data_IF_422372951285
#
_entry.id   IF_422372951285
#
_cell.length_a   1.000
_cell.length_b   1.000
_cell.length_c   1.000
_cell.angle_alpha   90.00
_cell.angle_beta   90.00
_cell.angle_gamma   90.00
#
_symmetry.space_group_name_H-M   'P 1'
#
loop_
_entity.id
_entity.type
_entity.pdbx_description
1 polymer ?
#
# COMPACT_ATOMS: atom_id res chain seq x y z
N UNK A 1 -32.52 6.43 -11.30
CA UNK A 1 -32.70 4.98 -9.86
C UNK A 1 -31.60 3.72 -10.47
N UNK A 2 -30.50 3.94 -10.86
CA UNK A 2 -29.53 2.59 -11.19
C UNK A 2 -29.60 2.30 -9.76
N UNK A 3 -29.18 0.44 -9.46
CA UNK A 3 -29.17 0.48 -8.39
C UNK A 3 -27.49 -0.14 -7.23
N UNK A 4 -27.14 0.09 -6.37
CA UNK A 4 -26.11 0.57 -5.48
C UNK A 4 -25.35 -0.68 -5.78
N UNK A 5 -25.04 -1.80 -6.71
CA UNK A 5 -25.27 -2.83 -6.20
C UNK A 5 -23.86 -3.32 -7.79
N UNK A 6 -23.42 -2.53 -8.30
CA UNK A 6 -22.41 -2.43 -9.38
C UNK A 6 -20.86 -2.17 -9.63
N UNK A 7 -20.95 -1.20 -8.30
CA UNK A 7 -19.88 -0.67 -8.11
C UNK A 7 -18.62 -1.88 -6.84
N UNK A 8 -19.03 -3.38 -6.56
CA UNK A 8 -18.04 -3.78 -6.13
C UNK A 8 -17.75 -4.97 -7.02
N UNK A 9 -17.34 -4.90 -8.44
CA UNK A 9 -17.06 -6.25 -9.63
C UNK A 9 -16.50 -5.49 -10.47
N UNK A 10 -15.98 -4.73 -10.08
CA UNK A 10 -14.39 -4.36 -11.26
C UNK A 10 -12.97 -5.29 -10.97
N UNK A 11 -12.62 -5.93 -10.65
CA UNK A 11 -11.73 -6.78 -10.62
C UNK A 11 -11.85 -8.59 -10.81
N UNK A 12 -12.66 -8.80 -11.79
CA UNK A 12 -13.09 -10.00 -12.68
C UNK A 12 -11.85 -10.79 -13.17
N UNK A 13 -11.21 -11.39 -12.13
CA UNK A 13 -10.26 -12.44 -12.49
C UNK A 13 -10.60 -13.20 -13.59
N UNK A 14 -10.61 -13.15 -14.95
CA UNK A 14 -11.29 -13.99 -15.51
C UNK A 14 -10.68 -15.32 -15.17
N UNK A 15 -11.37 -16.76 -14.50
CA UNK A 15 -11.44 -17.70 -14.48
C UNK A 15 -12.07 -18.76 -16.15
N UNK A 16 -11.12 -19.00 -16.49
CA UNK A 16 -11.54 -19.15 -17.83
C UNK A 16 -11.10 -19.68 -18.82
N UNK A 17 -9.82 -20.54 -18.89
CA UNK A 17 -9.39 -21.34 -20.09
C UNK A 17 -7.99 -22.04 -19.79
N UNK A 18 -8.04 -23.22 -19.65
CA UNK A 18 -6.82 -23.77 -20.08
C UNK A 18 -6.53 -24.38 -21.49
N UNK A 19 -5.58 -23.50 -21.70
CA UNK A 19 -5.16 -23.56 -23.24
C UNK A 19 -3.65 -23.50 -23.30
N UNK A 20 -2.71 -24.38 -23.82
CA UNK A 20 -1.66 -24.12 -24.41
C UNK A 20 -0.91 -23.53 -23.56
N UNK A 21 0.58 -23.98 -22.90
CA UNK A 21 1.54 -23.17 -22.86
C UNK A 21 2.68 -23.37 -23.78
N UNK A 22 2.76 -22.67 -24.44
CA UNK A 22 3.54 -22.42 -25.49
C UNK A 22 5.07 -21.92 -24.23
N UNK A 23 6.37 -23.39 -24.08
CA UNK A 23 7.35 -22.82 -24.20
C UNK A 23 7.99 -21.44 -24.70
N UNK A 24 8.27 -20.48 -23.80
CA UNK A 24 9.85 -19.87 -24.67
C UNK A 24 10.65 -20.41 -24.25
N UNK A 25 11.50 -21.14 -25.70
CA UNK A 25 12.87 -21.60 -25.29
C UNK A 25 13.30 -20.07 -24.66
N UNK A 26 14.11 -20.33 -23.64
CA UNK A 26 14.82 -19.29 -22.98
C UNK A 26 16.05 -19.24 -23.56
N UNK A 27 16.42 -18.60 -24.35
CA UNK A 27 17.77 -18.07 -24.95
C UNK A 27 18.69 -18.18 -23.34
N UNK A 28 19.94 -18.91 -23.99
CA UNK A 28 20.98 -18.77 -22.72
C UNK A 28 21.37 -17.50 -21.89
N UNK A 29 20.53 -17.02 -21.27
CA UNK A 29 20.85 -15.84 -20.55
C UNK A 29 21.87 -16.75 -19.04
N UNK A 30 23.02 -16.24 -18.43
CA UNK A 30 23.58 -16.57 -17.66
C UNK A 30 22.71 -16.84 -16.35
N UNK A 31 21.89 -17.54 -16.18
CA UNK A 31 21.25 -17.62 -14.61
C UNK A 31 22.10 -17.40 -13.58
N UNK A 32 22.52 -16.67 -12.68
CA UNK A 32 22.73 -16.64 -11.87
C UNK A 32 21.20 -16.74 -11.10
N UNK A 33 21.66 -17.76 -10.15
CA UNK A 33 21.07 -18.21 -9.17
C UNK A 33 21.15 -17.53 -8.13
N UNK A 34 19.68 -16.63 -7.90
CA UNK A 34 19.78 -15.82 -6.56
C UNK A 34 19.85 -16.64 -5.17
N UNK A 35 21.02 -16.48 -4.64
CA UNK A 35 21.20 -16.69 -3.41
C UNK A 35 20.09 -16.60 -2.43
N UNK A 36 19.67 -16.85 -1.63
CA UNK A 36 18.91 -16.42 -0.66
C UNK A 36 19.81 -15.38 0.72
N UNK A 37 19.83 -14.82 1.33
CA UNK A 37 20.30 -13.67 2.21
C UNK A 37 20.25 -14.73 3.52
N UNK A 38 21.41 -15.14 4.14
CA UNK A 38 21.22 -16.27 5.45
C UNK A 38 20.47 -15.58 6.51
N UNK A 39 20.48 -14.11 6.63
CA UNK A 39 19.38 -13.59 7.44
C UNK A 39 18.34 -13.88 7.60
N UNK A 40 17.76 -13.72 5.91
CA UNK A 40 16.13 -13.85 5.66
C UNK A 40 15.60 -15.09 6.79
N UNK A 41 14.53 -14.48 7.27
CA UNK A 41 13.16 -15.00 8.30
C UNK A 41 12.22 -15.51 7.39
N UNK A 42 11.78 -17.09 7.36
CA UNK A 42 10.53 -17.39 6.65
C UNK A 42 9.76 -16.77 7.36
N UNK A 43 8.27 -16.17 6.68
CA UNK A 43 6.99 -15.90 7.13
C UNK A 43 6.48 -17.06 7.23
N UNK A 44 5.58 -17.28 8.81
CA UNK A 44 4.68 -18.64 8.47
C UNK A 44 3.20 -17.86 7.94
N UNK A 45 1.89 -19.07 8.13
CA UNK A 45 0.97 -18.54 7.34
C UNK A 45 0.32 -17.50 8.20
N UNK A 46 0.52 -17.53 9.89
CA UNK A 46 0.03 -16.92 11.20
C UNK A 46 0.96 -15.25 10.75
N UNK A 47 2.11 -15.45 10.29
CA UNK A 47 2.90 -14.00 10.49
C UNK A 47 2.26 -13.20 9.41
N UNK A 48 1.88 -13.81 7.88
CA UNK A 48 1.07 -13.62 6.99
C UNK A 48 -0.30 -12.67 7.03
N UNK A 49 -0.67 -13.23 8.03
CA UNK A 49 -2.40 -13.15 8.34
C UNK A 49 -2.08 -11.68 9.38
N UNK A 50 -1.14 -12.13 10.61
CA UNK A 50 -0.64 -10.82 11.18
C UNK A 50 -0.30 -9.51 10.36
N UNK A 51 0.54 -9.70 9.29
CA UNK A 51 0.93 -8.81 8.56
C UNK A 51 -0.38 -7.65 7.97
N UNK A 52 -1.22 -8.81 7.41
CA UNK A 52 -2.42 -8.25 6.45
C UNK A 52 -3.43 -7.65 6.88
N UNK A 53 -3.39 -8.07 8.51
CA UNK A 53 -5.01 -7.30 9.66
C UNK A 53 -4.00 -6.42 10.13
N UNK A 54 -2.97 -6.28 10.19
CA UNK A 54 -1.68 -4.88 10.77
C UNK A 54 -1.85 -3.79 9.72
N UNK A 55 -1.64 -4.36 8.63
CA UNK A 55 -1.68 -2.91 7.86
C UNK A 55 -3.05 -2.55 7.22
N UNK A 56 -4.16 -3.43 7.73
CA UNK A 56 -5.37 -2.88 7.67
C UNK A 56 -5.44 -1.24 8.70
N UNK A 57 -5.01 -1.60 9.89
CA UNK A 57 -4.80 -0.29 10.98
C UNK A 57 -3.81 0.54 10.41
N UNK A 58 -2.36 0.34 9.40
CA UNK A 58 -2.04 1.19 9.45
C UNK A 58 -2.00 1.98 7.67
N UNK A 59 -3.14 1.48 7.08
CA UNK A 59 -3.28 1.69 5.81
C UNK A 59 -4.44 2.97 5.45
N UNK A 60 -4.86 3.33 6.51
CA UNK A 60 -5.54 4.70 6.94
C UNK A 60 -6.79 4.74 5.86
N UNK A 61 -7.47 3.49 5.26
CA UNK A 61 -8.79 3.57 5.14
C UNK A 61 -8.07 3.46 3.43
N UNK A 62 -6.53 3.40 2.85
CA UNK A 62 -6.11 3.07 1.68
C UNK A 62 -5.72 1.62 1.45
N UNK A 63 -4.22 1.34 0.46
CA UNK A 63 -3.54 -0.01 -0.07
C UNK A 63 -4.19 -0.76 0.14
N UNK A 64 -6.07 -1.24 -0.42
CA UNK A 64 -6.44 -1.63 -1.22
C UNK A 64 -6.98 -2.84 -0.13
N UNK A 65 -7.76 -4.26 -0.76
CA UNK A 65 -8.81 -4.73 0.08
C UNK A 65 -8.09 -5.71 1.08
N UNK A 66 -8.33 -5.93 2.19
CA UNK A 66 -7.81 -7.09 2.55
C UNK A 66 -8.59 -8.24 2.33
N UNK A 67 -9.72 -8.50 1.70
CA UNK A 67 -9.79 -9.80 1.55
C UNK A 67 -9.38 -10.61 -0.03
N UNK A 68 -8.97 -9.04 -0.98
CA UNK A 68 -7.79 -9.49 -1.86
C UNK A 68 -6.77 -9.81 -1.56
N UNK A 69 -6.38 -8.96 -0.52
CA UNK A 69 -5.24 -9.57 -0.10
C UNK A 69 -5.13 -10.90 0.39
N UNK A 70 -5.60 -11.50 0.98
CA UNK A 70 -5.69 -12.95 1.48
C UNK A 70 -6.33 -13.80 0.57
N UNK A 71 -6.88 -13.58 -0.30
CA UNK A 71 -6.53 -14.15 -1.82
C UNK A 71 -5.39 -14.56 -2.33
N UNK A 72 -4.62 -13.33 -2.33
CA UNK A 72 -3.21 -13.56 -3.14
C UNK A 72 -2.31 -14.20 -2.28
N UNK A 73 -2.11 -13.68 -1.22
CA UNK A 73 -1.51 -14.96 -0.14
C UNK A 73 -1.92 -16.24 -0.46
N UNK A 74 -2.89 -16.84 -0.12
CA UNK A 74 -3.55 -18.11 -0.61
C UNK A 74 -3.02 -18.86 -1.23
N UNK A 75 -3.59 -18.02 -3.27
CA UNK A 75 -3.14 -18.46 -4.20
C UNK A 75 -1.79 -18.86 -3.96
N UNK A 76 -0.60 -18.11 -3.87
CA UNK A 76 0.59 -18.11 -3.31
C UNK A 76 1.27 -19.57 -2.69
N UNK A 77 0.47 -19.55 -1.49
CA UNK A 77 0.74 -20.24 -0.67
C UNK A 77 0.34 -21.83 -1.30
N UNK A 78 -0.10 -21.74 -1.74
CA UNK A 78 -0.78 -22.88 -2.73
C UNK A 78 0.04 -23.58 -3.62
N UNK A 79 0.20 -22.42 -4.45
CA UNK A 79 1.58 -22.62 -5.17
C UNK A 79 2.91 -23.02 -4.88
N UNK A 80 2.70 -22.96 -3.54
CA UNK A 80 4.49 -23.27 -2.87
C UNK A 80 5.02 -22.45 -2.57
N UNK A 81 5.19 -21.16 -2.87
CA UNK A 81 5.89 -19.83 -2.62
C UNK A 81 5.93 -19.86 -1.36
N UNK A 82 7.30 -19.68 -0.64
CA UNK A 82 7.52 -19.35 -0.04
C UNK A 82 8.00 -17.53 0.74
N UNK A 83 7.30 -17.27 1.88
CA UNK A 83 7.53 -15.45 1.63
C UNK A 83 8.48 -15.52 3.05
N UNK A 84 9.96 -14.68 2.54
CA UNK A 84 10.72 -14.25 3.15
C UNK A 84 11.08 -12.89 3.75
N UNK A 85 11.40 -12.24 4.82
CA UNK A 85 11.38 -11.01 5.05
C UNK A 85 13.13 -10.73 5.93
N UNK A 86 13.84 -9.84 4.93
CA UNK A 86 14.99 -9.22 5.51
C UNK A 86 15.39 -8.03 6.60
N UNK A 87 15.39 -7.88 7.47
CA UNK A 87 15.89 -6.17 8.18
C UNK A 87 17.25 -5.88 7.17
N UNK A 88 16.40 -4.69 6.89
CA UNK A 88 17.32 -3.46 6.18
C UNK A 88 18.85 -3.87 6.51
N UNK A 89 19.09 -3.99 7.80
CA UNK A 89 20.71 -3.86 8.47
C UNK A 89 21.47 -5.04 7.70
N UNK A 90 20.82 -6.33 7.30
CA UNK A 90 21.17 -7.66 6.84
C UNK A 90 21.74 -7.17 5.22
N UNK A 91 21.47 -6.23 4.42
CA UNK A 91 21.68 -5.69 3.04
C UNK A 91 23.63 -6.11 3.33
N UNK A 92 23.97 -6.23 2.40
CA UNK A 92 25.48 -5.91 2.06
C UNK A 92 25.46 -4.52 1.30
N UNK A 93 26.31 -3.71 1.58
CA UNK A 93 26.38 -2.29 1.01
C UNK A 93 26.04 -2.22 -0.49
N UNK A 94 26.66 -3.16 -0.95
CA UNK A 94 26.63 -3.65 -2.84
C UNK A 94 25.68 -4.10 -3.28
N UNK A 95 24.69 -5.02 -2.21
CA UNK A 95 23.52 -5.25 -2.98
C UNK A 95 22.85 -4.08 -3.05
N UNK A 96 21.71 -4.50 -4.13
CA UNK A 96 20.62 -3.64 -4.93
C UNK A 96 19.35 -3.98 -4.38
N UNK A 97 18.33 -3.21 -3.85
CA UNK A 97 17.04 -3.51 -4.16
C UNK A 97 16.17 -2.68 -4.76
N UNK A 98 15.33 -2.90 -5.07
CA UNK A 98 14.27 -1.61 -5.97
C UNK A 98 12.74 -1.96 -5.04
N UNK A 99 11.77 -0.90 -5.89
CA UNK A 99 10.41 -1.20 -4.95
C UNK A 99 9.55 -1.38 -6.09
N UNK A 100 8.51 -2.64 -6.11
CA UNK A 100 7.66 -2.86 -6.64
C UNK A 100 6.29 -2.42 -6.03
N UNK A 101 5.06 -2.23 -6.97
CA UNK A 101 3.94 -2.09 -7.05
C UNK A 101 3.15 -1.50 -8.23
N UNK A 102 1.87 -1.45 -7.95
CA UNK A 102 1.35 -1.67 -9.32
C UNK A 102 0.30 -0.27 -9.15
N UNK A 103 0.03 0.32 -9.85
CA UNK A 103 -0.78 1.58 -10.16
C UNK A 103 -2.24 1.05 -11.10
N UNK A 104 -3.19 1.30 -10.39
CA UNK A 104 -4.28 1.33 -11.05
C UNK A 104 -5.25 2.18 -11.79
N UNK A 105 -5.92 2.37 -12.65
CA UNK A 105 -7.02 3.46 -13.36
C UNK A 105 -8.26 3.28 -12.71
N UNK A 106 -8.80 4.16 -11.77
CA UNK A 106 -10.40 4.02 -11.46
C UNK A 106 -11.17 5.18 -12.89
N UNK A 107 -10.38 5.49 -14.15
CA UNK A 107 -10.72 5.86 -15.65
C UNK A 107 -11.98 5.28 -15.62
N UNK A 108 -12.60 5.36 -16.12
CA UNK A 108 -13.73 5.07 -16.99
C UNK A 108 -12.98 4.55 -18.04
N UNK A 109 -12.78 3.38 -19.09
CA UNK A 109 -12.68 2.74 -20.02
C UNK A 109 -14.15 2.77 -20.77
N UNK A 110 -13.80 3.84 -21.90
CA UNK A 110 -14.94 3.10 -23.13
C UNK A 110 -14.90 2.16 -24.20
N UNK A 111 -16.24 1.74 -23.96
CA UNK A 111 -16.63 0.30 -24.79
C UNK A 111 -15.52 0.14 -26.11
N UNK A 112 -14.98 0.86 -27.09
CA UNK A 112 -14.16 1.11 -27.94
C UNK A 112 -12.62 0.59 -27.24
N UNK A 113 -12.36 1.31 -26.21
CA UNK A 113 -11.02 1.04 -25.42
C UNK A 113 -11.01 -0.41 -25.14
N UNK A 114 -11.97 -0.79 -24.30
CA UNK A 114 -12.30 -2.11 -23.62
C UNK A 114 -12.33 -2.72 -25.38
N UNK A 115 -12.69 -3.24 -26.17
CA UNK A 115 -12.60 -4.13 -27.08
C UNK A 115 -11.35 -3.96 -27.37
N UNK A 116 -10.47 -2.95 -27.84
CA UNK A 116 -9.23 -3.17 -28.02
C UNK A 116 -8.45 -3.56 -26.96
N UNK A 117 -8.42 -3.49 -25.72
CA UNK A 117 -7.60 -3.98 -25.06
C UNK A 117 -7.96 -5.52 -25.08
N UNK A 118 -9.78 -5.95 -24.97
CA UNK A 118 -9.37 -7.40 -25.09
C UNK A 118 -8.83 -8.10 -26.33
N UNK A 119 -9.12 -7.66 -27.45
CA UNK A 119 -8.73 -8.50 -28.69
C UNK A 119 -7.21 -8.51 -28.41
N UNK A 120 -5.82 -7.90 -27.12
CA UNK A 120 -4.84 -8.26 -27.42
C UNK A 120 -4.50 -9.44 -26.88
N UNK A 121 -3.67 -10.32 -27.85
CA UNK A 121 -3.21 -11.99 -27.30
C UNK A 121 -2.39 -12.01 -26.15
N UNK A 122 -1.30 -10.91 -26.17
CA UNK A 122 -0.59 -11.13 -25.27
C UNK A 122 -1.03 -10.56 -23.82
N UNK A 123 -0.89 -11.18 -22.85
CA UNK A 123 -1.61 -11.02 -21.67
C UNK A 123 -0.20 -11.11 -21.02
N UNK A 124 0.05 -10.40 -19.71
CA UNK A 124 0.81 -10.65 -18.74
C UNK A 124 0.03 -10.97 -17.71
N UNK A 125 0.42 -11.92 -16.89
CA UNK A 125 -0.30 -11.76 -15.50
C UNK A 125 0.55 -11.40 -13.98
N UNK A 126 1.31 -10.96 -14.38
CA UNK A 126 2.01 -9.90 -13.20
C UNK A 126 2.93 -8.85 -13.94
N UNK A 127 1.96 -7.61 -14.41
CA UNK A 127 2.76 -6.46 -14.59
C UNK A 127 4.00 -5.89 -13.89
N UNK A 128 3.63 -5.94 -12.55
CA UNK A 128 4.52 -5.59 -11.41
C UNK A 128 5.96 -6.41 -11.58
N UNK A 129 5.96 -7.47 -11.43
CA UNK A 129 6.85 -8.81 -11.99
C UNK A 129 7.52 -8.35 -13.20
N UNK A 130 6.87 -7.55 -14.29
CA UNK A 130 7.28 -7.69 -15.36
C UNK A 130 8.38 -6.24 -15.71
N UNK A 131 7.92 -5.33 -14.61
CA UNK A 131 8.38 -3.90 -14.33
C UNK A 131 9.64 -3.93 -13.76
N UNK A 132 9.80 -4.79 -12.51
CA UNK A 132 11.00 -5.14 -11.72
C UNK A 132 11.90 -5.98 -12.57
N UNK A 133 11.88 -7.01 -13.53
CA UNK A 133 12.62 -7.65 -14.49
C UNK A 133 12.88 -6.63 -15.45
N UNK A 134 11.86 -5.98 -15.78
CA UNK A 134 12.47 -4.82 -17.09
C UNK A 134 13.59 -4.24 -16.59
N UNK A 135 13.86 -3.57 -15.35
CA UNK A 135 14.79 -2.67 -14.40
C UNK A 135 15.91 -3.81 -14.33
N UNK A 136 15.52 -4.45 -13.73
CA UNK A 136 17.18 -5.55 -13.73
C UNK A 136 17.74 -5.86 -15.10
N UNK A 137 16.82 -5.87 -15.81
CA UNK A 137 17.47 -6.17 -17.66
C UNK A 137 18.09 -4.78 -17.92
N UNK A 138 17.45 -4.03 -17.56
CA UNK A 138 18.24 -2.44 -18.17
C UNK A 138 19.58 -1.74 -16.89
N UNK A 139 19.56 -2.54 -15.81
CA UNK A 139 20.90 -2.31 -15.05
C UNK A 139 21.53 -3.00 -15.28
N UNK A 140 21.57 -4.34 -16.34
CA UNK A 140 22.14 -5.47 -16.10
C UNK A 140 22.50 -6.36 -14.77
N UNK A 141 21.14 -6.24 -13.53
CA UNK A 141 21.69 -6.69 -11.90
C UNK A 141 20.85 -7.48 -11.57
N UNK A 142 20.54 -8.45 -10.58
CA UNK A 142 19.48 -9.15 -9.99
C UNK A 142 19.45 -7.97 -8.51
N UNK A 143 18.66 -7.63 -8.30
CA UNK A 143 18.22 -6.97 -7.51
C UNK A 143 17.73 -8.12 -5.78
N UNK A 144 18.68 -8.25 -4.63
CA UNK A 144 19.02 -9.13 -3.26
C UNK A 144 17.86 -9.34 -2.59
N UNK A 145 16.43 -7.71 -3.03
CA UNK A 145 15.25 -8.01 -1.66
C UNK A 145 14.49 -6.75 -2.90
N UNK A 146 13.10 -6.90 -2.31
CA UNK A 146 12.15 -6.12 -2.56
C UNK A 146 11.96 -5.42 -1.20
N UNK A 147 11.76 -3.96 -1.95
CA UNK A 147 11.43 -2.99 -0.84
C UNK A 147 9.86 -2.62 -0.86
N UNK A 148 8.92 -2.65 -0.17
CA UNK A 148 7.65 -2.47 -0.03
C UNK A 148 7.14 -1.48 -0.14
N UNK A 149 6.57 -1.25 -1.24
CA UNK A 149 5.76 -0.08 -1.84
C UNK A 149 5.51 0.87 -0.36
N UNK A 150 4.11 0.56 0.10
CA UNK A 150 3.42 1.18 1.21
C UNK A 150 2.76 -0.22 1.89
N UNK A 151 2.46 0.20 3.42
CA UNK A 151 2.03 -0.53 4.24
C UNK A 151 0.36 0.08 4.41
N UNK A 152 -0.24 -0.99 3.67
CA UNK A 152 -1.94 -1.41 3.09
C UNK A 152 -2.08 -2.68 3.15
N UNK A 153 -3.61 -3.12 2.83
CA UNK A 153 -3.72 -4.70 3.12
C UNK A 153 -3.14 -5.37 1.86
N UNK A 154 -3.33 -5.12 0.15
CA UNK A 154 -2.90 -5.26 -0.63
C UNK A 154 -2.21 -4.70 -0.99
N UNK A 155 -1.64 -3.83 -1.14
CA UNK A 155 -0.10 -3.46 -1.35
C UNK A 155 0.97 -4.30 -0.39
N UNK A 156 0.61 -4.58 1.01
CA UNK A 156 1.80 -5.03 1.39
C UNK A 156 1.68 -6.50 0.70
N UNK A 157 0.29 -6.71 0.64
CA UNK A 157 -0.02 -8.37 -0.21
C UNK A 157 1.26 -8.59 -1.47
N UNK A 158 0.79 -7.73 -2.92
CA UNK A 158 1.55 -7.71 -3.42
C UNK A 158 3.02 -7.66 -3.51
N UNK A 159 3.19 -6.75 -3.01
CA UNK A 159 4.85 -6.39 -2.42
C UNK A 159 5.43 -8.04 -2.39
N UNK A 160 4.98 -8.64 -1.15
CA UNK A 160 5.06 -9.95 -0.41
C UNK A 160 5.33 -10.89 -1.45
N UNK A 161 4.43 -11.08 -2.36
CA UNK A 161 4.25 -11.75 -3.61
C UNK A 161 5.15 -11.68 -4.64
N UNK A 162 5.56 -10.78 -4.73
CA UNK A 162 6.52 -10.50 -5.95
C UNK A 162 7.43 -10.79 -5.01
N UNK A 163 8.12 -10.64 -4.42
CA UNK A 163 9.28 -11.15 -3.46
C UNK A 163 9.67 -12.75 -3.22
N UNK A 164 8.23 -13.37 -3.02
CA UNK A 164 8.18 -15.12 -3.44
C UNK A 164 8.56 -15.27 -4.81
N UNK A 165 7.48 -14.69 -5.65
CA UNK A 165 8.01 -14.97 -7.24
C UNK A 165 9.29 -15.09 -7.62
N UNK A 166 10.13 -14.10 -7.13
CA UNK A 166 11.03 -13.59 -7.97
C UNK A 166 12.19 -13.95 -6.63
N UNK A 167 12.01 -15.40 -5.98
CA UNK A 167 12.27 -16.23 -4.77
C UNK A 167 13.62 -15.24 -3.94
N UNK A 168 13.37 -14.13 -3.79
CA UNK A 168 14.21 -12.85 -3.10
C UNK A 168 13.17 -12.48 -1.87
N UNK A 169 13.77 -11.75 -0.37
CA UNK A 169 13.14 -11.33 0.49
C UNK A 169 12.66 -10.12 0.24
N UNK A 170 11.50 -9.72 0.98
CA UNK A 170 10.64 -8.40 1.50
C UNK A 170 12.04 -7.91 2.54
N UNK A 171 12.13 -6.88 2.08
CA UNK A 171 12.90 -6.10 3.20
C UNK A 171 11.79 -5.44 4.16
N UNK A 172 12.07 -5.85 5.52
CA UNK A 172 11.08 -5.45 7.02
C UNK A 172 11.41 -4.03 6.72
N UNK A 173 11.01 -3.04 5.88
CA UNK A 173 10.59 -1.65 5.19
C UNK A 173 9.86 -1.66 4.33
N UNK A 174 9.27 0.10 3.74
CA UNK A 174 8.59 0.21 3.11
C UNK A 174 9.10 1.61 2.71
N UNK A 175 8.43 2.62 2.15
CA UNK A 175 8.88 3.95 1.50
C UNK A 175 8.01 4.53 2.07
N UNK A 176 6.85 4.47 3.13
CA UNK A 176 6.22 5.36 3.84
C UNK A 176 5.36 4.94 5.29
N UNK A 177 5.65 3.57 5.09
CA UNK A 177 4.88 3.63 6.89
C UNK A 177 3.57 3.26 6.81
N UNK A 178 2.77 3.96 6.44
CA UNK A 178 1.21 3.61 6.14
C UNK A 178 0.68 3.66 4.03
N UNK A 179 -0.38 3.54 3.89
CA UNK A 179 -0.61 3.77 2.67
C UNK A 179 -1.15 5.72 2.27
N UNK A 180 -0.59 5.73 1.19
CA UNK A 180 -0.58 6.96 0.66
C UNK A 180 -1.45 7.42 -0.88
N UNK A 181 -1.88 8.54 -1.10
CA UNK A 181 -2.72 8.57 -2.45
C UNK A 181 -1.53 8.77 -3.83
N UNK A 182 -0.47 9.32 -3.67
CA UNK A 182 0.50 9.73 -4.48
C UNK A 182 1.88 9.20 -4.49
N UNK A 183 2.42 9.02 -5.55
CA UNK A 183 3.86 8.62 -5.73
C UNK A 183 5.02 9.01 -4.66
N UNK A 184 4.32 10.96 -4.51
CA UNK A 184 5.05 11.66 -4.37
C UNK A 184 5.60 11.43 -2.89
N UNK A 185 4.51 10.63 -2.23
CA UNK A 185 5.16 10.28 -1.11
C UNK A 185 5.59 9.47 -0.57
N UNK A 186 6.89 9.54 -1.01
CA UNK A 186 7.67 8.50 -0.92
C UNK A 186 9.28 8.91 -0.01
N UNK A 187 9.76 7.88 0.59
CA UNK A 187 10.44 8.26 1.65
C UNK A 187 12.01 8.46 0.91
N UNK A 188 12.67 7.67 -0.08
CA UNK A 188 13.23 7.86 -0.95
C UNK A 188 13.36 9.22 -1.96
N UNK A 189 12.54 9.29 -2.13
CA UNK A 189 12.87 10.89 -2.80
C UNK A 189 12.86 11.93 -1.56
N UNK A 190 12.26 11.87 -0.41
CA UNK A 190 12.40 12.83 0.27
C UNK A 190 14.06 13.01 1.01
N UNK A 191 14.15 11.63 1.12
CA UNK A 191 15.75 11.63 1.12
C UNK A 191 16.50 12.09 0.29
N UNK A 192 16.41 12.91 -1.09
CA UNK A 192 16.76 13.41 -2.13
C UNK A 192 17.49 12.73 -2.70
N UNK A 193 16.94 10.99 -3.15
CA UNK A 193 17.53 10.11 -3.69
C UNK A 193 16.65 9.75 -4.77
N UNK A 194 17.13 10.28 -6.58
CA UNK A 194 16.44 10.09 -7.32
C UNK A 194 15.46 8.14 -7.51
N UNK A 195 14.29 8.60 -7.85
CA UNK A 195 13.50 6.86 -8.22
C UNK A 195 14.10 6.53 -9.79
N UNK A 196 14.60 6.74 -10.27
CA UNK A 196 14.60 6.60 -11.78
C UNK A 196 16.13 5.88 -11.07
N UNK A 197 16.13 5.08 -12.41
CA UNK A 197 15.69 4.46 -13.65
C UNK A 197 14.71 3.95 -13.08
N UNK A 198 13.18 4.18 -13.71
CA UNK A 198 11.67 3.42 -13.49
C UNK A 198 11.21 2.18 -14.23
N UNK A 199 11.10 0.76 -14.20
CA UNK A 199 11.06 0.21 -14.79
C UNK A 199 9.47 0.28 -14.66
N UNK A 200 8.67 0.02 -15.97
CA UNK A 200 7.38 -0.31 -16.12
C UNK A 200 6.58 -0.98 -16.90
N UNK A 201 5.64 -1.73 -16.73
CA UNK A 201 4.92 -2.75 -17.68
C UNK A 201 3.64 -2.37 -17.87
N UNK A 202 3.23 -3.14 -18.70
CA UNK A 202 1.72 -3.34 -18.73
C UNK A 202 0.84 -4.75 -18.74
N UNK A 203 0.05 -4.94 -18.59
CA UNK A 203 -0.86 -6.50 -18.68
C UNK A 203 -0.74 -6.91 -20.63
N UNK A 204 -0.69 -5.72 -20.91
CA UNK A 204 -0.41 -6.27 -22.21
C UNK A 204 0.71 -6.82 -23.11
N UNK A 205 1.69 -6.55 -22.11
CA UNK A 205 3.20 -7.40 -22.71
C UNK A 205 4.32 -5.72 -22.78
N UNK A 206 3.51 -4.94 -22.97
CA UNK A 206 4.68 -3.64 -22.89
C UNK A 206 5.91 -2.99 -21.60
N UNK A 207 6.97 -3.62 -22.46
CA UNK A 207 7.99 -2.92 -21.02
C UNK A 207 8.32 -1.55 -21.32
N UNK A 208 8.99 -0.79 -20.25
CA UNK A 208 9.12 0.63 -20.32
C UNK A 208 10.45 0.44 -19.48
N UNK A 209 11.60 2.13 -19.67
CA UNK A 209 11.91 2.02 -18.57
C UNK A 209 12.10 3.42 -18.73
N UNK A 210 11.52 4.32 -17.35
CA UNK A 210 11.91 6.07 -17.60
C UNK A 210 13.51 5.96 -16.61
N UNK A 211 14.45 6.36 -17.72
CA UNK A 211 15.67 6.77 -17.54
C UNK A 211 15.84 7.93 -16.63
N UNK A 212 15.40 8.94 -16.78
CA UNK A 212 15.57 10.49 -16.01
C UNK A 212 14.14 10.65 -16.27
N UNK A 213 13.76 12.17 -15.26
CA UNK A 213 12.70 12.79 -15.24
C UNK A 213 13.08 14.05 -15.58
N UNK A 214 12.44 15.03 -15.94
CA UNK A 214 13.17 17.04 -15.64
C UNK A 214 12.45 17.13 -14.15
N UNK A 215 11.80 16.55 -13.34
CA UNK A 215 11.09 16.94 -12.65
C UNK A 215 10.68 15.26 -11.73
N UNK A 216 11.22 15.15 -10.66
CA UNK A 216 10.65 14.19 -9.93
C UNK A 216 9.23 13.94 -9.55
N UNK A 217 8.74 15.31 -10.00
CA UNK A 217 7.38 15.46 -9.51
C UNK A 217 6.19 14.32 -10.76
N UNK A 218 6.80 14.09 -12.17
CA UNK A 218 6.22 13.72 -13.26
C UNK A 218 6.10 12.46 -13.05
N UNK A 219 7.06 11.82 -12.35
CA UNK A 219 6.80 10.00 -12.04
C UNK A 219 5.79 9.46 -12.30
N UNK A 220 4.46 10.20 -11.29
CA UNK A 220 2.64 10.51 -11.26
C UNK A 220 2.27 10.22 -12.55
N UNK A 221 2.68 11.64 -12.95
CA UNK A 221 2.03 12.31 -14.23
C UNK A 221 2.10 10.99 -15.61
N UNK A 222 3.34 10.53 -15.81
CA UNK A 222 3.79 9.87 -16.50
C UNK A 222 3.29 8.26 -16.62
N UNK A 223 3.42 7.66 -15.19
CA UNK A 223 2.64 5.92 -15.32
C UNK A 223 1.46 6.13 -15.14
N UNK A 224 0.76 7.03 -14.40
CA UNK A 224 -0.74 7.73 -14.41
C UNK A 224 -0.92 6.86 -15.69
N UNK A 225 -0.81 8.14 -16.66
CA UNK A 225 -1.37 8.03 -17.84
C UNK A 225 -0.88 6.34 -18.58
N UNK A 226 0.11 5.76 -18.57
CA UNK A 226 0.23 4.76 -18.85
C UNK A 226 -0.85 3.75 -18.30
N UNK A 227 -1.25 3.77 -16.63
CA UNK A 227 -1.93 2.96 -16.33
C UNK A 227 -3.59 3.73 -16.90
N UNK A 228 -4.00 4.76 -17.21
CA UNK A 228 -5.05 5.19 -17.90
C UNK A 228 -5.41 4.66 -19.09
N UNK A 229 -4.10 3.99 -20.15
CA UNK A 229 -4.77 3.80 -21.66
C UNK A 229 -4.59 2.20 -21.11
N UNK A 230 -4.05 1.42 -20.47
CA UNK A 230 -3.73 0.41 -20.48
C UNK A 230 -4.56 -0.35 -19.02
N UNK A 231 -5.28 0.48 -18.28
CA UNK A 231 -5.93 0.34 -17.32
C UNK A 231 -5.45 -0.08 -15.77
N UNK A 232 -3.73 -0.70 -15.49
CA UNK A 232 -3.00 -1.27 -15.10
C UNK A 232 -1.47 -0.64 -15.39
N UNK A 233 -0.58 0.09 -14.67
CA UNK A 233 0.13 0.03 -14.94
C UNK A 233 1.54 -1.11 -13.44
N UNK A 234 2.31 -1.77 -13.98
CA UNK A 234 3.08 -2.09 -13.05
C UNK A 234 4.43 -1.52 -13.10
N UNK A 235 4.89 -1.20 -12.02
CA UNK A 235 6.11 -0.23 -11.59
C UNK A 235 6.92 -0.89 -11.36
N UNK A 236 8.04 -0.66 -11.47
CA UNK A 236 9.46 -0.79 -9.89
C UNK A 236 10.26 0.51 -9.85
N UNK A 237 10.46 1.13 -9.10
CA UNK A 237 11.43 2.15 -8.88
C UNK A 237 12.29 2.42 -7.45
N UNK A 238 13.22 2.74 -7.60
CA UNK A 238 14.20 3.15 -6.39
C UNK A 238 15.10 2.40 -6.25
N UNK A 239 16.04 2.49 -7.20
CA UNK A 239 17.37 0.87 -7.83
C UNK A 239 18.21 1.63 -6.84
N UNK A 240 18.25 1.36 -5.26
CA UNK A 240 19.28 1.75 -4.33
C UNK A 240 20.03 0.79 -3.75
N UNK A 241 21.07 1.06 -3.75
CA UNK A 241 21.77 0.50 -2.91
C UNK A 241 21.92 -0.19 -1.37
N UNK A 242 22.40 -1.43 -0.54
CA UNK A 242 21.80 -1.24 0.82
C UNK A 242 22.70 -0.55 1.25
N UNK A 243 23.99 0.40 1.44
CA UNK A 243 24.44 1.37 1.84
C UNK A 243 22.94 2.70 1.75
N UNK A 244 22.73 3.10 0.57
CA UNK A 244 21.77 4.22 0.68
C UNK A 244 20.45 3.73 1.53
N UNK A 245 20.11 2.04 1.21
CA UNK A 245 18.69 1.79 2.01
C UNK A 245 18.94 1.75 3.56
N UNK A 246 19.99 1.81 4.28
CA UNK A 246 20.85 1.46 5.56
C UNK A 246 20.70 3.14 5.94
N UNK A 247 20.94 4.01 5.47
CA UNK A 247 21.14 5.52 5.22
C UNK A 247 19.60 5.90 6.48
N UNK A 248 20.07 6.70 7.10
CA UNK A 248 18.82 6.98 8.80
C UNK A 248 17.96 7.80 7.05
N UNK A 249 16.78 7.75 7.35
CA UNK A 249 15.46 8.63 6.58
C UNK A 249 15.48 7.89 4.63
N UNK A 250 16.48 7.08 4.72
CA UNK A 250 15.59 6.47 3.31
C UNK A 250 14.66 5.99 3.54
N UNK A 251 14.54 5.03 4.02
CA UNK A 251 13.12 3.71 3.50
C UNK A 251 12.37 4.05 5.55
N UNK A 252 11.30 3.90 5.91
CA UNK A 252 10.88 3.73 7.20
C UNK A 252 10.69 1.99 7.44
N UNK A 253 11.85 1.90 8.40
CA UNK A 253 12.43 0.63 8.50
C UNK A 253 11.65 0.16 9.64
N UNK A 254 11.54 -1.70 9.86
CA UNK A 254 10.60 -2.52 10.51
C UNK A 254 8.97 -1.90 10.34
N UNK A 255 8.69 -1.42 9.64
CA UNK A 255 7.05 -1.13 9.66
C UNK A 255 6.24 -2.73 8.81
N UNK A 256 7.11 -3.55 8.09
CA UNK A 256 6.55 -5.06 8.35
C UNK A 256 6.23 -5.53 9.98
N UNK A 257 7.38 -5.19 10.43
CA UNK A 257 7.25 -6.24 11.49
C UNK A 257 6.19 -5.00 12.69
N UNK A 258 6.00 -4.18 12.34
CA UNK A 258 5.01 -2.98 13.31
C UNK A 258 4.09 -3.98 12.80
N UNK A 259 3.25 -4.11 11.97
CA UNK A 259 1.80 -4.77 11.31
C UNK A 259 1.70 -5.97 11.65
N UNK A 260 2.49 -6.63 11.79
CA UNK A 260 2.41 -8.10 12.32
C UNK A 260 2.47 -8.28 13.97
N UNK A 261 3.21 -7.28 14.56
CA UNK A 261 2.70 -7.19 15.86
C UNK A 261 1.73 -6.47 16.13
N UNK A 262 0.70 -5.48 15.38
CA UNK A 262 -0.55 -5.14 15.29
C UNK A 262 -1.64 -6.07 15.01
N UNK A 263 -1.42 -7.25 13.94
CA UNK A 263 -2.26 -8.14 13.91
C UNK A 263 -2.32 -9.08 14.80
N UNK A 264 -1.49 -9.36 15.18
CA UNK A 264 -0.63 -10.61 16.05
C UNK A 264 -1.60 -10.15 17.38
N UNK A 265 -1.79 -8.85 17.86
CA UNK A 265 -2.26 -8.64 19.25
C UNK A 265 -3.34 -8.48 18.51
N UNK A 266 -4.19 -8.18 17.49
CA UNK A 266 -5.88 -8.43 17.54
C UNK A 266 -6.06 -10.13 17.78
N UNK A 267 -5.30 -10.88 17.06
CA UNK A 267 -5.78 -12.14 16.74
C UNK A 267 -6.17 -12.92 18.07
N UNK A 268 -4.52 -12.11 19.04
CA UNK A 268 -4.30 -12.63 20.32
C UNK A 268 -5.43 -12.57 21.48
N UNK A 269 -5.88 -10.82 20.93
CA UNK A 269 -7.28 -10.51 22.27
C UNK A 269 -8.20 -11.10 21.39
N UNK A 270 -8.88 -11.21 20.30
CA UNK A 270 -9.77 -12.26 19.79
C UNK A 270 -9.59 -13.59 19.85
N UNK A 271 -8.63 -14.04 20.43
CA UNK A 271 -8.36 -15.71 20.84
C UNK A 271 -9.21 -15.69 22.06
N UNK A 272 -8.48 -14.73 23.03
CA UNK A 272 -9.00 -14.45 24.88
C UNK A 272 -10.30 -13.90 24.95
N UNK A 273 -11.07 -13.37 24.02
CA UNK A 273 -12.38 -12.59 24.25
C UNK A 273 -11.62 -11.38 24.87
N UNK A 274 -11.02 -11.01 24.32
CA UNK A 274 -10.77 -9.37 24.67
C UNK A 274 -11.03 -8.45 24.07
N UNK A 275 -11.11 -7.36 24.34
CA UNK A 275 -10.73 -6.09 23.51
C UNK A 275 -9.45 -5.81 22.18
N UNK A 276 -9.73 -6.28 20.54
CA UNK A 276 -8.83 -6.20 19.99
C UNK A 276 -8.71 -5.12 19.38
N UNK A 277 -9.26 -4.29 19.38
CA UNK A 277 -8.84 -2.59 18.53
C UNK A 277 -8.04 -2.05 20.16
N UNK A 278 -8.49 -2.28 21.04
CA UNK A 278 -7.67 -2.22 22.02
C UNK A 278 -5.92 -2.43 22.08
N UNK A 279 -6.06 -3.63 22.06
CA UNK A 279 -5.13 -4.23 22.12
C UNK A 279 -3.71 -3.88 20.69
N UNK A 280 -5.01 -3.60 19.55
CA UNK A 280 -4.10 -3.08 18.72
C UNK A 280 -3.39 -1.07 18.40
N UNK A 281 -4.26 -0.58 19.51
CA UNK A 281 -4.23 0.50 19.63
C UNK A 281 -2.68 0.62 20.56
N UNK A 282 -2.82 -0.45 21.69
CA UNK A 282 -1.35 -0.70 22.38
C UNK A 282 -0.06 -1.04 21.90
N UNK A 283 -0.58 -2.23 21.00
CA UNK A 283 0.66 -2.74 19.70
C UNK A 283 1.04 -1.49 18.93
N UNK A 284 0.55 -0.65 18.58
CA UNK A 284 0.87 0.22 17.77
C UNK A 284 1.14 1.72 18.21
N UNK A 285 1.34 1.68 19.42
CA UNK A 285 1.43 3.09 20.21
C UNK A 285 0.68 4.33 19.66
N UNK A 286 -0.85 3.79 19.61
CA UNK A 286 -1.66 4.41 19.39
C UNK A 286 -2.35 5.36 19.90
N UNK A 287 -3.24 6.30 19.41
CA UNK A 287 -4.50 7.03 19.94
C UNK A 287 -5.60 6.11 20.00
N UNK A 288 -6.95 6.10 20.65
CA UNK A 288 -8.67 6.00 20.28
C UNK A 288 -8.90 7.79 20.54
N UNK A 289 -8.79 8.13 19.18
CA UNK A 289 -9.77 9.40 18.47
C UNK A 289 -11.29 9.26 18.99
N UNK A 290 -11.67 8.10 18.80
CA UNK A 290 -13.22 8.54 18.70
C UNK A 290 -14.00 6.84 18.97
N UNK A 291 -15.03 7.07 19.14
CA UNK A 291 -15.90 5.77 18.90
C UNK A 291 -17.28 6.09 18.45
N UNK A 292 -18.17 5.61 17.78
CA UNK A 292 -19.11 5.72 16.77
C UNK A 292 -20.14 4.54 15.78
N UNK A 293 -21.03 5.23 15.67
CA UNK A 293 -21.60 4.43 14.10
C UNK A 293 -20.92 5.55 13.32
N UNK A 294 -21.48 5.01 11.63
CA UNK A 294 -20.94 5.65 10.61
C UNK A 294 -22.25 6.35 10.43
N UNK A 295 -22.73 7.62 10.33
CA UNK A 295 -23.43 8.69 10.05
C UNK A 295 -24.15 8.95 8.26
N UNK A 296 -23.00 8.74 7.70
CA UNK A 296 -23.52 8.91 6.11
C UNK A 296 -21.56 9.08 5.65
N UNK A 297 -21.52 8.51 4.43
CA UNK A 297 -20.53 9.05 3.77
C UNK A 297 -20.78 9.67 2.36
N UNK A 298 -20.31 10.72 1.70
CA UNK A 298 -19.86 10.86 0.24
C UNK A 298 -18.68 11.03 -0.39
N UNK A 299 -19.31 10.33 -1.70
CA UNK A 299 -17.77 10.06 -1.89
C UNK A 299 -17.75 10.62 -3.58
N UNK A 300 -16.33 10.77 -3.91
CA UNK A 300 -16.60 11.68 -5.34
C UNK A 300 -15.49 10.85 -6.18
N UNK A 301 -15.20 10.58 -7.59
CA UNK A 301 -13.96 10.33 -8.29
C UNK A 301 -13.29 11.29 -8.62
N UNK A 302 -12.23 11.77 -8.63
CA UNK A 302 -11.72 13.44 -9.24
C UNK A 302 -10.21 13.24 -9.54
N UNK A 303 -10.31 13.45 -10.62
CA UNK A 303 -8.58 12.88 -11.25
C UNK A 303 -7.84 12.01 -11.00
N UNK A 304 -8.59 10.90 -10.94
CA UNK A 304 -7.80 9.90 -10.59
C UNK A 304 -8.00 8.88 -9.47
N UNK A 305 -8.38 9.90 -7.99
CA UNK A 305 -8.76 9.77 -6.75
C UNK A 305 -9.67 9.46 -5.82
N UNK A 306 -10.29 8.76 -4.92
CA UNK A 306 -11.25 8.57 -4.51
C UNK A 306 -11.27 10.00 -3.35
N UNK A 307 -11.81 10.92 -3.72
CA UNK A 307 -12.55 11.99 -2.73
C UNK A 307 -13.79 11.73 -2.21
N UNK A 308 -13.46 11.75 -0.67
CA UNK A 308 -14.96 11.84 0.11
C UNK A 308 -14.63 12.57 1.91
N UNK A 309 -15.75 12.47 2.13
CA UNK A 309 -15.85 12.74 3.62
C UNK A 309 -17.05 11.10 4.03
N UNK A 310 -16.29 10.99 5.87
CA UNK A 310 -16.87 9.79 6.44
C UNK A 310 -16.80 10.77 7.78
N UNK A 311 -18.63 10.69 7.76
CA UNK A 311 -19.08 11.12 9.04
C UNK A 311 -19.87 10.16 10.14
N UNK A 312 -18.86 10.39 11.45
CA UNK A 312 -19.54 9.65 12.56
C UNK A 312 -20.64 10.40 13.60
N UNK A 313 -21.35 9.38 13.92
CA UNK A 313 -22.42 9.61 15.52
C UNK A 313 -21.59 8.78 16.50
N UNK A 314 -21.33 9.78 17.78
CA UNK A 314 -20.07 8.95 19.05
C UNK A 314 -21.53 8.36 19.61
N UNK A 315 -20.80 7.30 20.31
CA UNK A 315 -21.01 6.55 21.23
C UNK A 315 -19.96 6.30 22.57
N UNK A 316 -21.02 5.72 23.50
CA UNK A 316 -19.91 5.38 24.83
C UNK A 316 -19.21 6.99 25.41
N UNK A 317 -17.94 6.89 25.35
CA UNK A 317 -17.02 8.40 26.31
C UNK A 317 -17.74 9.41 25.03
N UNK A 318 -17.84 9.41 24.07
CA UNK A 318 -18.35 10.23 22.50
C UNK A 318 -19.83 10.35 22.72
N UNK A 319 -20.31 9.99 23.43
CA UNK A 319 -21.88 10.19 22.78
C UNK A 319 -22.11 11.52 23.14
N UNK A 320 -23.34 11.88 22.22
CA UNK A 320 -23.66 13.48 21.78
C UNK A 320 -22.37 14.50 20.79
N UNK A 321 -21.33 13.72 20.95
CA UNK A 321 -20.27 14.43 19.74
C UNK A 321 -20.25 13.90 18.06
N UNK A 322 -20.02 14.84 17.22
CA UNK A 322 -19.73 14.24 15.57
C UNK A 322 -18.35 13.88 15.35
N UNK A 323 -18.29 12.96 14.62
CA UNK A 323 -16.68 12.81 13.79
C UNK A 323 -16.80 13.22 12.33
N UNK A 324 -15.76 13.74 12.12
CA UNK A 324 -15.98 13.41 10.42
C UNK A 324 -14.22 13.56 9.78
N UNK A 325 -13.93 12.88 8.94
CA UNK A 325 -13.32 12.73 7.98
C UNK A 325 -12.51 13.06 6.59
N UNK A 326 -11.66 13.47 6.40
CA UNK A 326 -11.78 13.53 4.90
C UNK A 326 -10.78 12.91 4.44
N UNK A 327 -11.27 12.69 2.61
CA UNK A 327 -10.21 11.89 2.10
C UNK A 327 -10.10 12.00 1.27
N UNK A 328 -9.12 11.75 0.88
CA UNK A 328 -8.53 11.18 -1.17
C UNK A 328 -7.89 10.01 -1.10
N UNK A 329 -8.18 9.24 -1.31
CA UNK A 329 -7.98 7.56 -1.00
C UNK A 329 -7.57 7.20 0.39
N UNK A 330 -6.60 7.88 0.89
CA UNK A 330 -6.75 7.49 2.44
C UNK A 330 -7.37 8.60 3.30
N UNK A 331 -7.67 8.60 4.54
CA UNK A 331 -8.21 9.81 5.33
C UNK A 331 -6.99 10.60 5.72
N UNK A 332 -6.99 12.15 5.62
CA UNK A 332 -5.79 13.30 5.33
C UNK A 332 -6.27 13.77 6.54
N UNK A 333 -7.80 14.31 7.18
CA UNK A 333 -7.89 15.36 8.11
C UNK A 333 -9.49 14.58 8.80
N UNK A 334 -9.05 14.57 10.48
CA UNK A 334 -9.79 14.66 10.90
C UNK A 334 -10.48 15.12 12.15
N UNK A 335 -11.78 15.70 12.61
CA UNK A 335 -12.41 16.68 13.28
C UNK A 335 -13.41 15.72 14.10
N UNK A 336 -13.32 16.33 15.21
CA UNK A 336 -14.25 16.14 16.47
C UNK A 336 -14.99 16.95 16.80
N UNK A 337 -16.67 17.29 16.54
CA UNK A 337 -16.83 18.39 16.43
C UNK A 337 -16.36 19.82 16.14
N UNK A 338 -16.13 20.14 15.17
CA UNK A 338 -15.61 20.83 14.14
C UNK A 338 -13.92 21.11 14.65
N UNK A 339 -13.17 20.39 15.70
CA UNK A 339 -11.80 20.95 16.12
C UNK A 339 -11.60 19.57 15.22
N UNK A 340 -10.39 20.02 14.56
CA UNK A 340 -8.77 19.13 15.01
C UNK A 340 -8.14 18.20 15.50
N UNK A 341 -8.39 16.71 15.11
CA UNK A 341 -7.88 15.74 16.40
C UNK A 341 -6.50 15.18 15.66
N UNK A 342 -6.47 15.10 14.01
CA UNK A 342 -5.33 14.37 13.47
C UNK A 342 -4.91 14.81 12.35
N UNK A 343 -4.52 14.89 11.77
CA UNK A 343 -4.01 15.23 10.04
C UNK A 343 -2.85 14.19 9.63
N UNK A 344 -3.10 14.22 8.56
CA UNK A 344 -2.05 13.90 7.69
C UNK A 344 -0.41 14.27 8.25
N UNK A 345 0.83 13.78 8.15
CA UNK A 345 1.15 12.32 7.56
C UNK A 345 0.51 11.81 9.10
N UNK A 346 0.48 11.82 10.00
CA UNK A 346 -0.10 11.22 11.17
C UNK A 346 -1.32 10.24 10.55
N UNK A 347 -1.55 9.06 10.70
CA UNK A 347 -2.22 8.15 10.32
C UNK A 347 -3.75 7.81 11.29
N UNK A 348 -4.95 8.04 10.59
CA UNK A 348 -5.94 8.07 11.14
C UNK A 348 -7.04 6.67 10.18
N UNK A 349 -7.11 5.88 11.09
CA UNK A 349 -7.78 4.44 10.89
C UNK A 349 -9.44 4.45 11.37
N UNK A 350 -10.05 4.53 10.47
CA UNK A 350 -11.31 3.46 11.11
C UNK A 350 -11.31 1.89 10.91
N UNK A 351 -11.93 1.53 12.12
CA UNK A 351 -11.82 0.07 12.55
C UNK A 351 -13.41 -0.71 12.97
N UNK A 352 -13.89 -1.25 12.07
CA UNK A 352 -14.96 -2.15 12.23
C UNK A 352 -15.07 -2.92 13.81
N UNK A 353 -15.60 -2.35 14.31
CA UNK A 353 -16.24 -2.99 15.92
C UNK A 353 -16.38 -4.85 15.77
N UNK A 354 -17.04 -5.02 14.63
CA UNK A 354 -17.19 -6.67 14.70
C UNK A 354 -16.59 -7.21 14.05
N UNK A 355 -15.28 -7.41 12.84
CA UNK A 355 -14.71 -8.04 12.48
C UNK A 355 -13.16 -7.58 13.53
N UNK A 356 -12.86 -6.16 13.83
CA UNK A 356 -11.33 -5.52 14.35
C UNK A 356 -10.74 -5.55 13.28
N UNK A 357 -10.81 -5.66 11.98
CA UNK A 357 -10.64 -4.94 11.00
C UNK A 357 -10.62 -3.60 10.56
N UNK A 358 -9.47 -3.16 9.93
CA UNK A 358 -9.57 -1.88 9.30
C UNK A 358 -10.66 -1.69 8.00
N UNK A 359 -11.02 -0.59 8.08
CA UNK A 359 -12.03 -0.21 6.97
C UNK A 359 -11.43 0.48 6.18
N UNK A 360 -11.40 -0.33 4.66
CA UNK A 360 -10.54 0.73 3.52
C UNK A 360 -11.70 1.50 2.46
N UNK A 361 -11.82 2.48 2.44
CA UNK A 361 -12.58 3.60 1.16
C UNK A 361 -12.66 2.45 -0.26
N UNK A 362 -13.99 3.00 -0.23
CA UNK A 362 -15.15 3.17 0.21
C UNK A 362 -16.10 2.75 1.43
N UNK A 363 -15.68 1.29 1.96
CA UNK A 363 -16.80 0.37 2.66
C UNK A 363 -17.18 0.48 3.57
N UNK A 364 -18.00 1.10 3.86
CA UNK A 364 -18.86 1.60 4.89
C UNK A 364 -20.00 1.46 4.84
N UNK A 365 -20.43 1.11 5.75
CA UNK A 365 -21.87 0.92 5.91
C UNK A 365 -23.11 1.82 6.76
N UNK A 366 -24.28 2.74 6.55
CA UNK A 366 -24.98 3.53 7.72
C UNK A 366 -25.09 2.56 8.75
N UNK A 367 -24.75 3.10 9.80
CA UNK A 367 -25.12 2.72 11.57
C UNK A 367 -23.88 1.64 11.94
N UNK A 368 -22.95 1.03 11.15
CA UNK A 368 -21.68 0.67 10.96
C UNK A 368 -20.68 0.79 12.28
N UNK A 369 -20.89 0.23 13.58
CA UNK A 369 -20.24 0.38 14.40
C UNK A 369 -18.62 0.64 14.17
N UNK A 370 -18.20 1.65 14.41
CA UNK A 370 -16.50 1.59 14.53
C UNK A 370 -16.33 2.37 15.43
N UNK A 371 -14.90 2.22 15.86
CA UNK A 371 -13.84 2.79 16.52
C UNK A 371 -12.79 3.69 15.52
N UNK A 372 -12.06 5.17 15.77
CA UNK A 372 -11.23 5.13 14.80
C UNK A 372 -10.01 5.09 16.08
N UNK A 373 -9.07 5.39 15.51
CA UNK A 373 -7.69 5.23 15.77
C UNK A 373 -6.71 6.42 15.37
N UNK A 374 -5.71 6.62 16.13
CA UNK A 374 -4.39 7.74 15.65
C UNK A 374 -3.00 6.83 15.61
N UNK A 375 -2.24 7.09 14.96
CA UNK A 375 -1.34 6.59 14.90
C UNK A 375 -0.18 7.45 14.35
N UNK A 376 1.19 7.42 15.37
CA UNK A 376 2.49 8.85 14.70
C UNK A 376 2.72 8.35 13.31
N UNK A 377 2.69 9.06 12.70
CA UNK A 377 4.15 8.76 11.32
C UNK A 377 5.25 8.41 11.39
N UNK A 378 6.04 8.50 10.44
CA UNK A 378 7.40 7.99 10.43
C UNK A 378 8.15 8.98 10.95
N UNK A 379 8.62 9.68 11.54
CA UNK A 379 9.61 10.78 12.00
C UNK A 379 10.01 11.57 10.72
N UNK A 380 10.31 10.95 9.38
CA UNK A 380 10.56 11.69 8.09
C UNK A 380 9.98 12.69 7.50
N UNK A 381 8.46 11.94 7.66
CA UNK A 381 7.32 12.56 7.54
C UNK A 381 7.20 13.77 7.72
N UNK A 382 7.52 14.36 9.35
CA UNK A 382 8.20 15.55 10.60
C UNK A 382 8.82 16.51 10.05
N UNK A 383 9.76 16.13 8.95
CA UNK A 383 10.87 16.69 8.75
C UNK A 383 10.39 17.95 7.37
N UNK A 384 11.47 19.05 7.11
CA UNK A 384 10.61 20.05 6.26
C UNK A 384 10.56 19.48 4.72
N UNK A 385 11.53 18.76 4.33
CA UNK A 385 11.11 18.10 2.99
C UNK A 385 9.72 16.90 3.27
N UNK A 386 9.54 16.26 3.91
CA UNK A 386 8.62 15.27 4.38
C UNK A 386 7.03 15.94 4.45
N UNK A 387 6.99 17.43 4.81
CA UNK A 387 5.89 18.03 5.04
C UNK A 387 5.84 18.89 3.73
N UNK A 388 6.58 19.13 2.97
CA UNK A 388 6.05 19.70 1.41
C UNK A 388 5.57 18.59 0.99
N UNK A 389 6.03 17.79 0.84
CA UNK A 389 5.08 16.85 0.32
C UNK A 389 3.84 15.72 0.70
N UNK A 390 3.73 15.85 1.85
CA UNK A 390 2.79 15.13 2.57
C UNK A 390 2.46 15.74 3.91
N UNK A 391 1.74 16.76 3.66
CA UNK A 391 0.80 17.64 4.78
C UNK A 391 -0.16 18.59 4.61
N UNK A 392 -1.04 18.62 5.82
CA UNK A 392 -2.18 19.16 5.29
C UNK A 392 -2.55 20.19 4.09
N UNK A 393 -1.17 21.26 3.90
CA UNK A 393 -1.21 22.11 3.45
C UNK A 393 -1.05 21.57 1.77
N UNK A 394 0.12 20.58 1.54
CA UNK A 394 -0.15 19.98 0.27
C UNK A 394 -1.57 19.79 -0.40
N UNK A 395 -2.41 19.24 0.49
CA UNK A 395 -3.45 18.96 -0.17
C UNK A 395 -4.89 19.51 -0.16
N UNK A 396 -4.25 21.01 -0.24
CA UNK A 396 -4.88 21.86 -0.40
C UNK A 396 -5.41 22.17 0.79
N UNK A 397 -5.58 22.74 2.24
CA UNK A 397 -6.03 21.96 3.51
C UNK A 397 -5.42 23.49 4.15
N UNK A 398 -6.42 24.51 4.55
CA UNK A 398 -5.93 25.98 5.69
C UNK A 398 -5.67 25.76 6.58
N UNK A 399 -4.63 24.57 7.02
CA UNK A 399 -4.28 23.91 8.11
C UNK A 399 -2.80 23.68 8.17
N UNK A 400 -1.92 24.01 9.78
CA UNK A 400 -0.45 23.56 9.72
C UNK A 400 -0.40 21.82 10.09
N UNK A 401 0.66 21.19 9.62
CA UNK A 401 0.10 19.56 10.25
C UNK A 401 1.14 20.26 11.97
N UNK A 402 0.00 19.42 13.24
CA UNK A 402 0.19 19.35 14.08
C UNK A 402 0.08 17.96 14.59
N UNK A 403 1.68 17.67 15.33
CA UNK A 403 1.46 16.32 15.63
C UNK A 403 0.30 15.24 16.51
N UNK A 404 0.27 14.39 16.33
CA UNK A 404 -1.22 13.78 16.92
C UNK A 404 -1.01 13.57 18.50
N UNK A 405 0.07 13.42 19.03
CA UNK A 405 0.23 13.23 20.71
C UNK A 405 -0.33 15.08 21.10
N UNK A 406 -0.21 15.99 20.30
CA UNK A 406 -0.28 17.18 20.45
C UNK A 406 -2.09 17.30 20.43
N UNK A 407 -2.40 16.77 19.70
CA UNK A 407 -3.99 16.91 19.52
C UNK A 407 -5.12 15.86 20.08
N UNK A 408 -4.68 14.65 20.38
CA UNK A 408 -5.40 13.05 20.65
C UNK A 408 -5.46 13.61 22.03
N UNK A 409 -5.18 14.43 23.07
CA UNK A 409 -5.37 14.90 24.08
C UNK A 409 -6.44 15.49 25.14
#
# INVERSE_FOLDING_TARGET
MASRRQFLSGLVIATGALAACRKIENGDSASSTRTLNPDATKLSADDLEDALVGSSYLGTGGGGSLDEARKLIAKDLDAGLTFTALPVAALKDTDRVACPYGLASLAETSDEMQERLDAIENKVEVPVQAAFEALEKHLDQKFAGVILGEIGPLSLAEGLSISARLGVPALDADTVGRAVPEINQHSVKVAGIPLTPIGAATPFGDEMVVETLGDPTRAEDILRSVAVVSRECGVADSPITGELAKKEGTLVTESLTLARKIGAAVRGATASGGDAIEAAREAGDGYMLFTGTVAGTEWKDEDGFLQGTVRLTGTGEFAGQAFETEVKNEHLVARRDGKVVATCPDLISIIDVKSGDGIVNPGYEDGQAVAVLGFKCDPIWRSEAGLEVFSPGYFGYDLDYVPIENLAG
#
